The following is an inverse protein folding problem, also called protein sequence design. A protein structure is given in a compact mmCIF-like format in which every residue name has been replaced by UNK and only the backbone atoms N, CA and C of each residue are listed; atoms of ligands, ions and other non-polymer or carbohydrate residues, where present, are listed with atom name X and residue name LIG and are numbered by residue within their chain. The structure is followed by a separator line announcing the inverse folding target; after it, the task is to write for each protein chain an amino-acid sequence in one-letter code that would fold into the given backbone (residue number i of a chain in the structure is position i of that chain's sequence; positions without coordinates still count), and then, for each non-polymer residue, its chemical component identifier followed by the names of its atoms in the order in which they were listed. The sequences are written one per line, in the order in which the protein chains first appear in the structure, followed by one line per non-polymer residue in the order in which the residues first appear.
data_IF_820222499548
#
_entry.id   IF_820222499548
#
_cell.length_a   1.000
_cell.length_b   1.000
_cell.length_c   1.000
_cell.angle_alpha   90.00
_cell.angle_beta   90.00
_cell.angle_gamma   90.00
#
_symmetry.space_group_name_H-M   'P 1'
#
loop_
_entity.id
_entity.type
_entity.pdbx_description
1 polymer ?
#
# COMPACT_ATOMS: atom_id res chain seq x y z
N UNK A 1 8.12 5.22 15.21
CA UNK A 1 7.94 5.02 13.86
C UNK A 1 6.46 4.60 13.38
N UNK A 2 5.48 5.48 12.83
CA UNK A 2 4.02 4.88 13.03
C UNK A 2 3.90 3.64 12.31
N UNK A 3 2.79 3.25 13.18
CA UNK A 3 2.00 1.89 12.51
C UNK A 3 1.57 1.79 10.90
N UNK A 4 1.28 2.83 10.94
CA UNK A 4 0.30 3.25 9.68
C UNK A 4 1.60 2.67 8.41
N UNK A 5 2.50 3.11 8.65
CA UNK A 5 3.77 3.49 7.59
C UNK A 5 4.79 2.16 8.21
N UNK A 6 4.80 1.11 8.56
CA UNK A 6 5.27 0.02 8.84
C UNK A 6 4.10 -1.19 7.97
N UNK A 7 3.08 -0.44 8.42
CA UNK A 7 1.77 -1.66 7.35
C UNK A 7 1.62 -1.29 5.91
N UNK A 8 2.53 -0.16 5.56
CA UNK A 8 2.00 0.30 3.88
C UNK A 8 3.56 -0.33 3.36
N UNK A 9 4.67 0.01 3.93
CA UNK A 9 6.19 -0.57 3.89
C UNK A 9 5.77 -2.88 3.81
N UNK A 10 4.86 -2.97 4.70
CA UNK A 10 4.93 -4.20 4.07
C UNK A 10 4.09 -4.99 2.91
N UNK A 11 3.20 -3.78 2.83
CA UNK A 11 2.00 -4.13 1.54
C UNK A 11 2.81 -3.89 0.45
N UNK A 12 3.62 -3.04 0.16
CA UNK A 12 4.11 -2.90 -0.75
C UNK A 12 5.33 -4.12 -1.40
N UNK A 13 6.51 -4.19 0.13
CA UNK A 13 7.11 -5.38 -0.38
C UNK A 13 6.19 -6.56 -0.69
N UNK A 14 5.05 -7.20 -0.26
CA UNK A 14 4.55 -8.19 -0.19
C UNK A 14 4.03 -7.68 -2.17
N UNK A 15 3.50 -6.60 -2.74
CA UNK A 15 3.28 -6.68 -3.66
C UNK A 15 3.90 -7.14 -4.75
N UNK A 16 5.73 -6.23 -4.30
CA UNK A 16 6.21 -6.42 -5.35
C UNK A 16 7.19 -7.61 -5.16
N UNK A 17 6.79 -8.90 -4.55
CA UNK A 17 7.26 -10.15 -4.46
C UNK A 17 6.08 -10.78 -5.21
N UNK A 18 5.34 -10.69 -5.05
CA UNK A 18 3.43 -11.38 -5.46
C UNK A 18 3.73 -11.42 -7.18
N UNK A 19 3.57 -9.53 -7.59
CA UNK A 19 2.97 -9.61 -8.46
C UNK A 19 4.37 -9.02 -9.59
N UNK A 20 5.71 -8.68 -9.15
CA UNK A 20 6.80 -8.28 -10.08
C UNK A 20 6.52 -6.52 -9.96
N UNK A 21 5.56 -5.92 -9.64
CA UNK A 21 5.72 -4.62 -9.63
C UNK A 21 6.85 -3.60 -8.96
N UNK A 22 7.16 -2.55 -9.94
CA UNK A 22 8.65 -1.55 -9.50
C UNK A 22 7.66 -0.92 -8.08
N UNK A 23 8.62 -1.11 -7.07
CA UNK A 23 8.38 -0.06 -5.81
C UNK A 23 7.49 1.01 -5.64
N UNK A 24 7.68 2.15 -6.85
CA UNK A 24 6.43 3.34 -7.02
C UNK A 24 5.63 2.79 -7.68
N UNK A 25 5.21 1.88 -8.16
CA UNK A 25 3.80 1.11 -9.14
C UNK A 25 3.34 0.42 -7.29
N UNK A 26 3.81 -0.49 -6.55
CA UNK A 26 3.52 -1.08 -5.79
C UNK A 26 3.01 -0.14 -4.36
N UNK A 27 3.85 1.16 -4.38
CA UNK A 27 3.49 2.29 -3.38
C UNK A 27 2.04 2.89 -3.60
N UNK A 28 2.29 3.45 -5.03
CA UNK A 28 0.98 3.59 -5.34
C UNK A 28 -0.30 3.39 -5.31
N UNK A 29 -0.24 1.99 -5.75
CA UNK A 29 -1.78 0.91 -5.79
C UNK A 29 -1.57 0.66 -4.09
N UNK A 30 -0.97 0.64 -3.10
CA UNK A 30 -1.36 0.65 -1.93
C UNK A 30 -1.80 1.61 -1.27
N UNK A 31 -1.39 2.78 -1.87
CA UNK A 31 -1.97 4.49 -0.83
C UNK A 31 -3.46 4.41 -1.24
N UNK A 32 -3.49 4.31 -2.80
CA UNK A 32 -4.59 4.28 -3.64
C UNK A 32 -5.95 3.55 -2.73
N UNK A 33 -5.19 2.13 -2.25
CA UNK A 33 -6.25 1.25 -1.50
C UNK A 33 -6.65 2.08 -0.49
N UNK A 34 -6.03 2.61 0.27
CA UNK A 34 -5.98 3.50 1.64
C UNK A 34 -7.08 4.24 1.55
N UNK A 35 -6.93 5.34 0.66
CA UNK A 35 -7.69 6.38 -0.13
C UNK A 35 -9.00 5.81 -0.30
N UNK A 36 -9.30 4.57 -0.55
CA UNK A 36 -10.55 4.13 -0.96
C UNK A 36 -11.41 3.64 0.18
N UNK A 37 -10.55 2.74 1.09
CA UNK A 37 -11.29 2.33 2.70
C UNK A 37 -11.42 3.61 3.07
N UNK A 38 -11.04 4.80 3.12
CA UNK A 38 -11.37 5.92 3.90
C UNK A 38 -12.31 6.79 3.26
N UNK A 39 -12.98 7.00 2.29
CA UNK A 39 -14.01 7.44 1.53
C UNK A 39 -14.98 5.65 1.68
N UNK A 40 -15.25 4.86 1.94
CA UNK A 40 -16.24 3.46 2.26
C UNK A 40 -16.96 3.72 3.50
N UNK A 41 -16.01 4.74 4.59
CA UNK A 41 -16.47 4.69 5.43
C UNK A 41 -17.18 6.01 5.96
N UNK A 42 -17.25 7.25 5.23
CA UNK A 42 -17.89 8.29 5.54
C UNK A 42 -19.31 8.23 4.57
#
# INVERSE_FOLDING_TARGET
MDSTQKLVEKLVDRRMRVTGESQAVATANVMAAFEKLRKDKE
#
